data_IF_819120437539
#
_entry.id   IF_819120437539
#
_cell.length_a   1.000
_cell.length_b   1.000
_cell.length_c   1.000
_cell.angle_alpha   90.00
_cell.angle_beta   90.00
_cell.angle_gamma   90.00
#
_symmetry.space_group_name_H-M   'P 1'
#
loop_
_entity.id
_entity.type
_entity.pdbx_description
1 polymer ?
#
# COMPACT_ATOMS: atom_id res chain seq x y z
N UNK A 1 10.92 22.93 24.08
CA UNK A 1 11.40 22.77 22.82
C UNK A 1 10.61 21.85 22.09
N UNK A 2 10.02 21.99 21.24
CA UNK A 2 8.85 21.21 20.48
C UNK A 2 9.12 21.62 18.90
N UNK A 3 9.31 20.16 18.18
CA UNK A 3 9.58 19.92 16.27
C UNK A 3 8.23 20.43 16.07
N UNK A 4 7.95 20.94 14.67
CA UNK A 4 6.58 21.24 14.01
C UNK A 4 5.99 20.03 13.28
N UNK A 5 4.57 20.40 13.37
CA UNK A 5 3.58 19.49 13.35
C UNK A 5 3.10 19.55 11.83
N UNK A 6 4.04 19.31 10.78
CA UNK A 6 3.85 19.52 9.32
C UNK A 6 4.47 18.33 8.56
N UNK A 7 3.92 16.99 8.62
CA UNK A 7 4.53 15.95 8.46
C UNK A 7 3.22 14.70 8.47
N UNK A 8 2.06 15.67 8.78
CA UNK A 8 0.93 13.79 9.08
C UNK A 8 -0.21 13.95 8.14
N UNK A 9 -0.28 15.07 7.15
CA UNK A 9 -1.53 15.47 6.34
C UNK A 9 -1.28 14.56 5.23
N UNK A 10 -1.11 13.39 4.68
CA UNK A 10 -0.71 12.77 3.10
C UNK A 10 -0.92 11.27 3.28
N UNK A 11 -2.10 10.75 3.58
CA UNK A 11 -2.40 9.68 3.12
C UNK A 11 -3.58 9.18 2.50
N UNK A 12 -5.53 9.72 2.51
CA UNK A 12 -6.34 9.92 2.36
C UNK A 12 -6.86 9.81 1.17
N UNK A 13 -7.11 9.24 0.09
CA UNK A 13 -8.20 8.42 -0.45
C UNK A 13 -8.24 7.63 -1.76
N UNK A 14 -8.70 6.61 -1.66
CA UNK A 14 -9.24 5.62 -3.31
C UNK A 14 -9.33 4.01 -2.82
N UNK A 15 -11.16 4.16 -2.52
CA UNK A 15 -11.35 2.98 -2.62
C UNK A 15 -12.75 3.03 -2.83
N UNK A 16 -13.77 3.03 -4.00
CA UNK A 16 -14.30 1.69 -4.43
C UNK A 16 -14.91 1.25 -5.62
N UNK A 17 -14.61 0.38 -6.19
CA UNK A 17 -15.39 -0.48 -7.59
C UNK A 17 -15.23 -1.76 -7.72
N UNK A 18 -15.70 -2.63 -7.68
CA UNK A 18 -16.27 -4.01 -8.36
C UNK A 18 -16.39 -4.80 -7.55
N UNK A 19 -17.74 -5.48 -7.42
CA UNK A 19 -18.48 -6.49 -7.18
C UNK A 19 -19.36 -6.44 -8.30
N UNK A 20 -19.18 -7.63 -8.98
CA UNK A 20 -20.22 -8.87 -9.71
C UNK A 20 -19.83 -9.59 -10.88
N UNK A 21 -19.35 -11.04 -10.34
CA UNK A 21 -19.10 -12.44 -11.17
C UNK A 21 -18.12 -13.31 -10.70
N UNK A 22 -18.89 -14.51 -10.00
CA UNK A 22 -18.21 -15.66 -9.03
C UNK A 22 -18.49 -16.67 -9.37
N UNK A 23 -18.05 -17.95 -10.54
CA UNK A 23 -18.20 -19.27 -10.10
C UNK A 23 -17.16 -19.82 -10.80
N UNK A 24 -16.76 -21.14 -10.16
CA UNK A 24 -16.07 -22.28 -10.76
C UNK A 24 -14.67 -22.45 -9.58
N UNK A 25 -15.01 -22.91 -8.86
CA UNK A 25 -14.07 -24.06 -8.33
C UNK A 25 -12.92 -24.94 -9.18
N UNK A 26 -11.70 -25.54 -8.34
CA UNK A 26 -11.30 -26.00 -7.18
C UNK A 26 -10.13 -25.83 -7.07
N UNK A 27 -9.75 -25.67 -5.99
CA UNK A 27 -8.08 -26.28 -5.45
C UNK A 27 -7.63 -25.09 -4.34
N UNK A 28 -7.21 -25.65 -3.04
CA UNK A 28 -7.06 -25.05 -2.37
C UNK A 28 -5.37 -24.90 -2.14
N UNK A 29 -5.01 -23.86 -3.03
CA UNK A 29 -4.03 -22.75 -2.43
C UNK A 29 -4.22 -21.78 -1.50
N UNK A 30 -4.20 -21.96 -1.05
CA UNK A 30 -3.63 -21.17 0.33
C UNK A 30 -2.31 -20.26 0.37
N UNK A 31 -2.71 -19.02 -1.04
CA UNK A 31 -2.45 -17.88 -2.05
C UNK A 31 -1.91 -17.24 -0.20
N UNK A 32 -0.97 -17.53 0.52
CA UNK A 32 -0.87 -16.64 1.48
C UNK A 32 0.45 -15.44 0.73
N UNK A 33 0.86 -14.49 0.77
CA UNK A 33 1.95 -13.33 0.18
C UNK A 33 2.63 -14.44 -0.39
N UNK A 34 3.22 -13.88 -1.61
CA UNK A 34 4.28 -14.88 -2.18
C UNK A 34 5.46 -14.15 -1.82
N UNK A 35 6.20 -14.84 -0.66
CA UNK A 35 6.97 -14.21 0.14
C UNK A 35 8.05 -13.53 -0.96
N UNK A 36 8.51 -14.95 -1.72
CA UNK A 36 9.11 -14.40 -2.97
C UNK A 36 8.97 -12.73 -3.73
N UNK A 37 7.58 -12.46 -3.95
CA UNK A 37 7.70 -11.40 -4.69
C UNK A 37 8.24 -10.20 -3.44
N UNK A 38 7.72 -10.28 -2.27
CA UNK A 38 8.18 -9.13 -1.36
C UNK A 38 9.50 -9.39 -0.93
N UNK A 39 10.24 -10.70 -0.99
CA UNK A 39 11.85 -10.27 -1.00
C UNK A 39 12.51 -9.32 -2.35
N UNK A 40 12.17 -10.03 -3.25
CA UNK A 40 11.96 -9.35 -4.89
C UNK A 40 12.40 -7.79 -4.67
N UNK A 41 11.01 -7.47 -4.14
CA UNK A 41 10.57 -5.92 -3.66
C UNK A 41 11.96 -5.33 -3.21
N UNK A 42 11.76 -5.89 -2.39
CA UNK A 42 12.77 -5.27 -0.71
C UNK A 42 14.31 -5.09 -1.38
N UNK A 43 14.45 -6.26 -1.90
CA UNK A 43 16.16 -6.36 -2.32
C UNK A 43 15.82 -5.32 -3.79
N UNK A 44 14.93 -4.83 -4.60
CA UNK A 44 15.22 -3.57 -5.57
C UNK A 44 15.37 -2.39 -4.74
N UNK A 45 14.77 -2.36 -3.62
CA UNK A 45 14.60 -1.12 -2.68
C UNK A 45 16.00 -1.48 -1.62
N UNK A 46 16.48 -2.22 -1.67
CA UNK A 46 17.67 -2.34 -0.05
C UNK A 46 18.85 -3.03 -0.46
N UNK A 47 18.80 -3.53 -1.49
CA UNK A 47 20.22 -4.30 -2.24
C UNK A 47 20.06 -5.69 -1.72
N UNK A 48 21.13 -6.26 -1.43
CA UNK A 48 21.86 -7.52 -0.90
C UNK A 48 21.20 -7.40 1.14
N UNK A 49 21.36 -5.92 1.31
CA UNK A 49 21.32 -5.45 2.97
C UNK A 49 20.18 -5.01 3.49
N UNK A 50 18.85 -6.24 3.54
CA UNK A 50 17.60 -5.74 3.42
C UNK A 50 17.66 -5.09 4.81
N UNK A 51 17.30 -4.14 5.70
CA UNK A 51 16.85 -3.78 7.03
C UNK A 51 15.62 -4.63 7.82
N UNK A 52 15.96 -5.08 8.89
CA UNK A 52 14.72 -5.41 9.57
C UNK A 52 13.43 -5.61 9.53
N UNK A 53 12.21 -5.43 9.30
CA UNK A 53 10.74 -5.37 9.39
C UNK A 53 10.75 -4.89 10.55
N UNK A 54 9.86 -3.41 10.70
CA UNK A 54 9.38 -2.76 11.73
C UNK A 54 7.83 -2.74 11.59
N UNK A 55 7.43 -2.85 12.87
CA UNK A 55 5.89 -2.63 12.55
C UNK A 55 5.36 -1.27 13.29
N UNK A 56 4.60 -0.34 12.67
CA UNK A 56 4.23 0.59 13.29
C UNK A 56 2.77 0.53 13.45
N UNK A 57 2.54 0.59 14.94
CA UNK A 57 0.82 0.44 15.42
C UNK A 57 0.12 1.72 14.57
N UNK A 58 -0.75 1.53 14.78
CA UNK A 58 -1.89 2.82 14.10
C UNK A 58 -2.30 3.06 15.22
N UNK A 59 -2.19 4.35 15.24
CA UNK A 59 -3.26 5.34 16.84
C UNK A 59 -4.32 5.83 16.08
N UNK A 60 -5.41 6.17 16.90
CA UNK A 60 -7.15 6.45 16.59
C UNK A 60 -6.89 7.61 15.52
N UNK A 61 -5.79 8.77 15.43
CA UNK A 61 -5.75 9.73 14.59
C UNK A 61 -5.46 9.04 13.26
N UNK A 62 -4.38 8.12 13.15
CA UNK A 62 -4.61 7.74 11.67
C UNK A 62 -5.13 6.42 11.45
N UNK A 63 -5.72 5.97 12.16
CA UNK A 63 -7.63 5.40 11.75
C UNK A 63 -8.17 5.87 11.47
N UNK A 64 -9.00 7.23 11.59
CA UNK A 64 -9.80 8.41 11.45
C UNK A 64 -9.48 8.73 10.43
N UNK A 65 -8.24 9.20 9.62
CA UNK A 65 -7.81 9.45 8.41
C UNK A 65 -8.09 8.24 7.52
N UNK A 66 -7.61 7.23 8.03
CA UNK A 66 -7.73 5.48 7.24
C UNK A 66 -9.28 5.63 6.49
N UNK A 67 -9.67 5.75 7.70
CA UNK A 67 -11.25 5.36 7.39
C UNK A 67 -12.01 6.60 6.30
N UNK A 68 -11.56 8.38 6.49
CA UNK A 68 -11.71 8.84 5.43
C UNK A 68 -11.45 8.95 3.98
N UNK A 69 -10.00 7.78 3.73
CA UNK A 69 -9.58 7.68 2.50
C UNK A 69 -10.08 7.16 1.77
N UNK A 70 -10.15 5.66 2.71
CA UNK A 70 -10.91 4.56 2.02
C UNK A 70 -12.47 4.01 2.13
N UNK A 71 -13.05 4.96 2.62
CA UNK A 71 -14.97 5.11 3.08
C UNK A 71 -14.84 4.15 3.89
N UNK A 72 -13.91 3.10 4.55
CA UNK A 72 -14.31 2.00 5.26
C UNK A 72 -12.89 2.12 6.12
N UNK A 73 -13.42 1.26 7.62
CA UNK A 73 -12.51 0.86 8.36
C UNK A 73 -11.69 -0.02 8.09
N UNK A 74 -10.22 0.09 8.14
CA UNK A 74 -8.75 -0.69 8.30
C UNK A 74 -9.12 -2.16 9.11
N UNK A 75 -9.33 -2.89 8.28
CA UNK A 75 -9.18 -4.27 9.12
C UNK A 75 -8.06 -4.87 9.78
N UNK A 76 -6.50 -4.21 9.79
CA UNK A 76 -5.57 -4.09 10.72
C UNK A 76 -5.37 -3.23 11.46
N UNK A 77 -4.43 -3.61 12.82
CA UNK A 77 -4.07 -2.49 13.81
C UNK A 77 -2.37 -2.19 13.65
N UNK A 78 -1.73 -2.69 12.43
CA UNK A 78 -0.83 -2.70 12.52
C UNK A 78 -0.11 -2.58 10.88
N UNK A 79 0.86 -1.41 10.26
CA UNK A 79 1.58 -1.79 9.08
C UNK A 79 2.88 -1.87 9.22
N UNK A 80 3.58 -3.28 8.02
CA UNK A 80 4.77 -3.67 8.61
C UNK A 80 5.81 -2.47 7.15
N UNK A 81 6.50 -2.20 7.65
CA UNK A 81 7.85 -1.48 6.90
C UNK A 81 9.17 -1.64 7.15
N UNK A 82 9.49 -0.97 6.14
CA UNK A 82 11.40 -1.00 6.31
C UNK A 82 11.86 -0.31 5.54
N UNK A 83 12.88 0.33 6.47
CA UNK A 83 13.34 1.67 6.36
C UNK A 83 15.17 1.84 6.42
N UNK A 84 15.66 2.69 5.56
CA UNK A 84 17.22 3.11 5.68
C UNK A 84 17.51 4.18 5.03
N UNK A 85 18.05 5.00 5.58
CA UNK A 85 18.61 6.24 5.19
C UNK A 85 17.89 7.06 3.91
N UNK A 86 16.31 7.40 4.49
CA UNK A 86 15.38 7.80 3.22
C UNK A 86 14.88 7.43 2.20
N UNK A 87 15.54 5.62 2.49
CA UNK A 87 14.39 4.90 1.84
C UNK A 87 13.66 3.97 2.67
N UNK A 88 12.49 4.21 2.46
CA UNK A 88 10.95 3.02 2.84
C UNK A 88 10.04 2.76 2.47
N UNK A 89 10.14 1.08 2.32
CA UNK A 89 9.05 0.48 2.30
C UNK A 89 7.82 -0.35 2.84
N UNK A 90 7.04 0.44 2.33
CA UNK A 90 5.46 -0.19 3.35
C UNK A 90 5.12 -1.63 2.73
N UNK A 91 4.34 -2.35 3.41
CA UNK A 91 3.48 -3.51 3.50
C UNK A 91 2.11 -3.14 3.78
N UNK A 92 0.93 -2.87 2.69
CA UNK A 92 -0.14 -2.55 3.29
C UNK A 92 -1.06 -4.08 2.67
N UNK A 93 -1.90 -4.15 3.67
CA UNK A 93 -2.79 -5.50 3.79
C UNK A 93 -4.24 -5.32 3.97
N UNK A 94 -4.78 -5.07 2.84
CA UNK A 94 -6.26 -4.63 3.36
C UNK A 94 -6.91 -5.52 2.45
N UNK A 95 -8.44 -6.19 2.81
CA UNK A 95 -9.29 -6.78 1.73
C UNK A 95 -10.09 -5.58 1.22
N UNK A 96 -9.98 -6.04 -0.03
CA UNK A 96 -11.03 -4.97 -1.04
C UNK A 96 -12.47 -5.21 -0.78
N UNK A 97 -12.75 -5.64 -1.78
CA UNK A 97 -14.37 -5.61 -1.93
C UNK A 97 -14.97 -7.12 -0.63
N UNK A 98 -13.88 -8.49 -1.15
CA UNK A 98 -14.45 -9.51 -0.73
C UNK A 98 -12.88 -10.29 -0.25
N UNK A 99 -12.04 -9.99 -0.89
CA UNK A 99 -10.57 -10.45 -0.27
C UNK A 99 -9.34 -10.06 -0.02
N UNK A 100 -8.35 -10.73 0.31
CA UNK A 100 -6.81 -9.57 0.65
C UNK A 100 -6.07 -9.15 -0.70
N UNK A 101 -5.37 -7.96 -0.43
CA UNK A 101 -4.87 -7.44 -1.24
C UNK A 101 -3.75 -7.10 -0.61
N UNK A 102 -2.48 -7.04 -0.90
CA UNK A 102 -1.59 -7.00 -0.31
C UNK A 102 -0.41 -5.90 -1.51
N UNK A 103 -0.05 -4.17 -1.46
CA UNK A 103 0.42 -3.57 -1.58
C UNK A 103 1.52 -2.97 -1.15
N UNK A 104 3.02 -2.88 -2.21
CA UNK A 104 3.87 -2.39 -1.78
C UNK A 104 4.46 -1.09 -2.29
N UNK A 105 4.64 -0.62 -0.87
CA UNK A 105 5.37 1.04 -1.39
C UNK A 105 6.43 1.47 -1.53
N UNK A 106 7.05 1.92 -2.00
CA UNK A 106 8.46 1.92 -2.04
C UNK A 106 8.57 3.43 -2.13
N UNK A 107 9.16 4.18 -1.08
CA UNK A 107 9.21 5.71 -1.42
C UNK A 107 10.72 5.56 -0.91
N UNK A 108 11.19 7.35 -1.75
CA UNK A 108 12.60 8.11 -1.41
C UNK A 108 11.95 9.17 -0.78
N UNK A 109 13.16 9.75 0.63
CA UNK A 109 12.42 11.12 0.65
C UNK A 109 10.75 11.30 0.98
N UNK A 110 9.95 10.66 1.09
CA UNK A 110 8.54 10.79 0.84
C UNK A 110 8.20 10.78 -0.50
N UNK A 111 9.09 10.64 -1.51
CA UNK A 111 8.12 10.70 -3.16
C UNK A 111 8.67 9.05 -3.29
N UNK A 112 7.18 8.36 -3.80
CA UNK A 112 6.73 6.95 -4.11
C UNK A 112 7.95 6.78 -5.75
N UNK A 113 8.51 5.68 -5.52
CA UNK A 113 9.52 5.91 -6.23
C UNK A 113 8.92 4.66 -7.40
N UNK A 114 7.82 3.41 -6.45
CA UNK A 114 7.24 2.69 -7.07
C UNK A 114 6.54 2.27 -6.15
N UNK A 115 5.55 1.50 -6.75
CA UNK A 115 3.94 0.72 -6.25
C UNK A 115 4.28 -0.47 -7.28
N UNK A 116 4.14 -1.63 -6.22
CA UNK A 116 3.68 -2.89 -6.94
C UNK A 116 1.83 -3.65 -5.65
N UNK A 117 1.35 -4.65 -6.70
CA UNK A 117 0.59 -5.08 -6.05
C UNK A 117 1.29 -6.57 -5.72
N UNK A 118 1.50 -7.17 -4.58
CA UNK A 118 2.49 -8.67 -4.47
C UNK A 118 1.24 -9.36 -4.51
N UNK A 119 0.09 -9.48 -3.84
CA UNK A 119 -0.96 -10.44 -4.32
C UNK A 119 -2.23 -9.68 -4.37
N UNK A 120 -2.86 -10.42 -5.44
CA UNK A 120 -4.42 -9.75 -5.77
C UNK A 120 -5.58 -11.43 -5.86
N UNK A 121 -6.17 -11.00 -5.08
CA UNK A 121 -7.01 -12.53 -5.27
C UNK A 121 -8.74 -12.36 -5.47
N UNK A 122 -9.12 -11.13 -6.13
CA UNK A 122 -10.33 -10.51 -6.19
C UNK A 122 -10.48 -10.97 -7.53
N UNK A 123 -12.07 -11.32 -8.01
CA UNK A 123 -12.31 -11.77 -9.49
C UNK A 123 -12.23 -10.85 -10.82
N UNK A 124 -12.53 -9.34 -10.14
CA UNK A 124 -12.12 -7.93 -11.16
C UNK A 124 -11.25 -7.05 -10.85
N UNK A 125 -11.01 -5.72 -11.25
CA UNK A 125 -10.12 -4.70 -10.97
C UNK A 125 -8.90 -5.09 -10.96
N UNK A 126 -8.33 -5.82 -11.83
CA UNK A 126 -7.50 -6.61 -12.16
C UNK A 126 -6.33 -5.45 -12.93
N UNK A 127 -6.82 -4.26 -13.23
CA UNK A 127 -6.61 -3.39 -14.11
C UNK A 127 -5.31 -2.74 -12.82
N UNK A 128 -5.57 -2.98 -11.65
CA UNK A 128 -5.05 -1.95 -10.60
C UNK A 128 -3.54 -3.10 -10.11
N UNK A 129 -3.45 -3.86 -10.50
CA UNK A 129 -2.30 -4.75 -10.58
C UNK A 129 -1.09 -4.53 -11.40
N UNK A 130 -1.41 -4.02 -12.60
CA UNK A 130 -0.83 -4.11 -13.43
C UNK A 130 0.13 -2.56 -13.46
N UNK A 131 1.49 -2.68 -14.34
CA UNK A 131 2.34 -2.13 -14.17
C UNK A 131 1.96 -0.29 -15.24
N UNK A 132 1.04 -0.67 -16.15
CA UNK A 132 0.57 0.60 -16.37
C UNK A 132 -0.30 1.49 -15.59
N UNK A 133 -1.02 0.96 -14.56
CA UNK A 133 -1.91 1.76 -13.64
C UNK A 133 -0.85 2.12 -12.73
N UNK A 134 -0.37 1.56 -12.35
CA UNK A 134 0.51 1.66 -11.06
C UNK A 134 1.85 2.77 -11.20
N UNK A 135 2.16 2.68 -12.76
CA UNK A 135 3.05 3.91 -12.76
C UNK A 135 2.52 5.16 -12.92
N UNK A 136 1.16 5.54 -12.39
CA UNK A 136 0.85 7.41 -12.37
C UNK A 136 0.90 7.68 -10.85
N UNK A 137 1.89 6.57 -10.12
CA UNK A 137 2.00 7.01 -8.51
C UNK A 137 3.67 7.14 -8.64
N UNK A 138 3.84 7.11 -9.83
CA UNK A 138 5.60 7.82 -9.52
C UNK A 138 5.88 9.20 -9.57
N UNK A 139 6.72 8.96 -8.64
CA UNK A 139 7.21 10.56 -8.76
C UNK A 139 6.36 11.44 -7.53
N UNK A 140 5.09 11.29 -7.62
CA UNK A 140 4.29 11.56 -6.62
C UNK A 140 4.34 11.34 -5.18
N UNK A 141 4.40 12.83 -4.32
CA UNK A 141 4.23 12.54 -3.17
C UNK A 141 3.09 12.92 -2.41
N UNK A 142 3.15 13.60 -0.61
CA UNK A 142 2.21 13.33 -0.11
C UNK A 142 1.95 14.97 0.18
N UNK A 143 0.99 15.97 -0.20
CA UNK A 143 1.22 17.16 0.15
C UNK A 143 0.00 17.17 1.55
N UNK A 144 -0.71 18.56 1.43
CA UNK A 144 -1.80 19.13 2.49
C UNK A 144 -3.00 18.32 1.99
N UNK A 145 -3.93 18.31 3.41
CA UNK A 145 -5.26 17.51 3.36
C UNK A 145 -5.52 16.34 2.85
N UNK A 146 -4.08 15.18 2.95
CA UNK A 146 -4.21 13.72 2.97
C UNK A 146 -3.83 13.87 1.51
N UNK A 147 -3.57 14.55 0.42
CA UNK A 147 -3.90 14.15 -1.04
C UNK A 147 -2.38 14.05 -1.49
N UNK A 148 -2.75 13.46 -2.70
CA UNK A 148 -1.72 13.34 -3.66
C UNK A 148 -0.73 14.54 -4.31
N UNK A 149 0.04 14.51 -4.67
CA UNK A 149 0.76 16.05 -5.25
C UNK A 149 0.37 15.86 -6.90
N UNK A 150 -0.43 14.63 -7.39
CA UNK A 150 -0.67 14.32 -8.90
C UNK A 150 -1.83 13.75 -8.91
N UNK A 151 -2.39 13.48 -9.99
CA UNK A 151 -3.58 13.22 -10.55
C UNK A 151 -3.13 11.36 -10.68
N UNK A 152 -4.09 10.51 -10.05
CA UNK A 152 -4.20 8.90 -10.68
C UNK A 152 -5.40 8.61 -11.63
N UNK A 153 -5.60 7.98 -12.53
CA UNK A 153 -6.71 8.23 -13.38
C UNK A 153 -6.67 6.50 -13.40
N UNK A 154 -8.11 6.54 -12.74
CA UNK A 154 -8.87 4.46 -12.73
C UNK A 154 -9.96 4.66 -13.73
#
# INVERSE_FOLDING_TARGET
MGAPALVRQSMDRILPIVGLVMLVLVGAVQAKESPRAQIVFLAQAFGKDIPSAQSKVLSGADKENIKAILQHPLSFQRVRLWQRAGVTVWLLEEVGKHKPITAAFWLENGVIKKVKVLAFRESRGWEVKYPYFLKQFRGLSLVENNALSGTVDG
#
